data_IF_798244540854
#
_entry.id   IF_798244540854
#
_cell.length_a   1.000
_cell.length_b   1.000
_cell.length_c   1.000
_cell.angle_alpha   90.00
_cell.angle_beta   90.00
_cell.angle_gamma   90.00
#
_symmetry.space_group_name_H-M   'P 1'
#
loop_
_entity.id
_entity.type
_entity.pdbx_description
1 polymer ?
#
# COMPACT_ATOMS: atom_id res chain seq x y z
N UNK A 1 -30.53 40.23 -15.91
CA UNK A 1 -29.44 39.79 -15.84
C UNK A 1 -29.49 38.51 -15.01
N UNK A 2 -29.11 37.52 -15.45
CA UNK A 2 -29.19 36.73 -14.53
C UNK A 2 -27.84 36.45 -13.76
N UNK A 3 -27.65 36.38 -12.66
CA UNK A 3 -26.25 36.06 -11.67
C UNK A 3 -25.57 35.01 -12.60
N UNK A 4 -23.99 35.34 -12.83
CA UNK A 4 -23.11 34.10 -13.81
C UNK A 4 -22.16 34.25 -12.77
N UNK A 5 -21.50 32.98 -12.72
CA UNK A 5 -20.76 32.05 -11.55
C UNK A 5 -19.46 31.16 -12.62
N UNK A 6 -18.56 31.56 -12.71
CA UNK A 6 -17.47 30.80 -13.14
C UNK A 6 -16.76 29.76 -12.21
N UNK A 7 -17.27 28.05 -12.21
CA UNK A 7 -17.27 26.76 -11.67
C UNK A 7 -15.75 26.43 -12.03
N UNK A 8 -14.67 26.51 -11.50
CA UNK A 8 -13.91 25.08 -11.69
C UNK A 8 -14.40 23.47 -12.21
N UNK A 9 -13.83 22.71 -12.81
CA UNK A 9 -13.83 21.54 -13.35
C UNK A 9 -12.91 20.43 -13.04
N UNK A 10 -11.84 20.95 -12.79
CA UNK A 10 -10.63 20.37 -12.35
C UNK A 10 -9.70 20.49 -11.02
N UNK A 11 -9.06 19.36 -11.11
CA UNK A 11 -8.35 19.41 -9.39
C UNK A 11 -8.69 19.69 -8.49
N UNK A 12 -8.17 20.22 -7.59
CA UNK A 12 -8.85 19.96 -5.99
C UNK A 12 -10.05 20.86 -5.67
N UNK A 13 -10.20 21.87 -6.36
CA UNK A 13 -11.98 22.62 -6.29
C UNK A 13 -12.89 22.19 -6.98
N UNK A 14 -13.07 20.30 -7.31
CA UNK A 14 -13.77 19.38 -7.80
C UNK A 14 -13.14 17.87 -6.78
N UNK A 15 -12.22 17.68 -6.45
CA UNK A 15 -12.25 17.06 -5.11
C UNK A 15 -10.59 16.01 -5.85
N UNK A 16 -10.50 16.37 -6.78
CA UNK A 16 -9.40 15.30 -7.69
C UNK A 16 -8.16 15.73 -7.35
N UNK A 17 -6.73 15.30 -8.10
CA UNK A 17 -5.30 15.49 -7.71
C UNK A 17 -5.14 16.75 -8.73
N UNK A 18 -4.64 17.58 -8.47
CA UNK A 18 -4.28 19.07 -9.54
C UNK A 18 -4.02 18.62 -10.80
N UNK A 19 -3.76 18.96 -11.51
CA UNK A 19 -3.89 19.05 -13.27
C UNK A 19 -5.06 17.86 -13.67
N UNK A 20 -5.74 17.07 -12.62
CA UNK A 20 -6.44 16.05 -13.39
C UNK A 20 -7.82 16.32 -13.52
N UNK A 21 -8.64 16.14 -14.84
CA UNK A 21 -9.59 16.46 -15.13
C UNK A 21 -10.55 16.01 -14.94
N UNK A 22 -12.01 16.96 -14.52
CA UNK A 22 -13.25 16.33 -14.03
C UNK A 22 -13.94 15.41 -14.88
N UNK A 23 -15.08 14.44 -14.44
CA UNK A 23 -15.91 13.97 -14.47
C UNK A 23 -17.06 13.69 -14.34
N UNK A 24 -18.39 13.08 -14.89
CA UNK A 24 -19.42 13.20 -14.45
C UNK A 24 -20.28 12.79 -13.14
N UNK A 25 -19.44 11.39 -12.84
CA UNK A 25 -19.64 11.09 -11.31
C UNK A 25 -18.99 12.15 -10.40
N UNK A 26 -17.19 12.77 -10.29
CA UNK A 26 -17.07 13.62 -9.44
C UNK A 26 -18.04 15.32 -9.71
N UNK A 27 -18.63 15.76 -10.47
CA UNK A 27 -19.50 16.92 -11.03
C UNK A 27 -20.89 16.13 -10.80
N UNK A 28 -21.60 14.93 -10.39
CA UNK A 28 -22.73 15.10 -9.84
C UNK A 28 -22.63 14.79 -8.20
N UNK A 29 -21.70 14.15 -7.59
CA UNK A 29 -21.21 14.01 -6.66
C UNK A 29 -21.40 15.74 -6.26
N UNK A 30 -20.21 16.16 -6.36
CA UNK A 30 -20.28 17.70 -5.67
C UNK A 30 -21.92 18.57 -5.93
N UNK A 31 -22.53 18.43 -7.38
CA UNK A 31 -23.57 19.54 -7.08
C UNK A 31 -24.53 18.63 -6.14
N UNK A 32 -24.56 17.11 -6.08
CA UNK A 32 -25.62 17.02 -5.38
C UNK A 32 -25.39 17.08 -3.87
N UNK A 33 -24.28 17.25 -3.46
CA UNK A 33 -23.97 17.39 -1.73
C UNK A 33 -23.78 19.08 -1.79
N UNK A 34 -23.87 19.74 -2.60
CA UNK A 34 -23.46 21.01 -1.95
C UNK A 34 -22.29 21.67 -1.94
N UNK A 35 -20.99 20.61 -2.02
CA UNK A 35 -20.26 20.79 -1.29
C UNK A 35 -18.89 19.94 -2.06
N UNK A 36 -17.27 20.31 -2.22
CA UNK A 36 -16.04 19.39 -2.61
C UNK A 36 -16.52 18.45 -1.76
N UNK A 37 -16.70 16.76 -2.56
CA UNK A 37 -16.34 15.44 -2.22
C UNK A 37 -14.94 15.13 -2.66
N UNK A 38 -14.04 15.26 -1.66
CA UNK A 38 -12.51 14.76 -2.62
C UNK A 38 -13.01 13.20 -2.32
N UNK A 39 -11.87 12.91 -3.50
CA UNK A 39 -11.86 11.40 -4.01
C UNK A 39 -10.60 10.88 -3.12
N UNK A 40 -10.89 9.31 -2.82
CA UNK A 40 -10.15 8.84 -1.82
C UNK A 40 -8.54 9.24 -1.71
N UNK A 41 -7.66 9.49 -3.01
CA UNK A 41 -6.78 9.75 -2.90
C UNK A 41 -6.29 11.02 -2.90
N UNK A 42 -7.38 12.24 -3.22
CA UNK A 42 -7.28 13.80 -2.86
C UNK A 42 -7.20 13.56 -1.12
N UNK A 43 -8.21 13.08 -0.39
CA UNK A 43 -8.63 13.10 0.73
C UNK A 43 -7.58 12.60 1.71
N UNK A 44 -7.09 10.99 0.88
CA UNK A 44 -5.31 11.15 2.25
C UNK A 44 -4.64 11.91 1.79
N UNK A 45 -4.49 12.34 0.97
CA UNK A 45 -3.10 13.29 0.53
C UNK A 45 -3.56 14.66 0.92
N UNK A 46 -4.68 15.23 1.54
CA UNK A 46 -4.65 16.28 1.68
C UNK A 46 -4.64 16.38 3.48
N UNK A 47 -5.31 15.32 3.87
CA UNK A 47 -4.77 14.72 5.04
C UNK A 47 -3.65 14.50 5.87
N UNK A 48 -2.56 14.00 4.72
CA UNK A 48 -1.12 14.07 5.05
C UNK A 48 -0.88 15.33 5.46
N UNK A 49 -0.96 16.39 4.05
CA UNK A 49 -0.60 17.85 4.46
C UNK A 49 -1.19 18.60 5.49
N UNK A 50 -2.59 18.64 5.63
CA UNK A 50 -2.63 18.97 6.76
C UNK A 50 -2.50 18.77 8.18
N UNK A 51 -2.19 17.72 8.48
CA UNK A 51 -1.75 16.64 9.48
C UNK A 51 -2.80 15.92 10.48
N UNK A 52 -4.29 16.23 9.61
CA UNK A 52 -5.27 15.29 10.30
C UNK A 52 -4.93 13.64 10.62
N UNK A 53 -3.86 13.16 9.26
CA UNK A 53 -3.85 11.88 8.85
C UNK A 53 -2.82 11.04 10.40
N UNK A 54 -2.15 12.00 10.85
CA UNK A 54 -1.24 11.54 12.01
C UNK A 54 -2.02 11.15 13.28
N UNK A 55 -3.15 11.60 13.12
CA UNK A 55 -4.54 12.03 14.58
C UNK A 55 -5.09 10.63 14.11
N UNK A 56 -5.17 10.13 13.27
CA UNK A 56 -6.08 8.73 12.80
C UNK A 56 -5.87 7.65 14.07
N UNK A 57 -7.39 7.57 14.38
CA UNK A 57 -7.26 6.75 15.95
C UNK A 57 -7.29 4.99 16.01
N UNK A 58 -7.52 5.02 14.41
CA UNK A 58 -7.52 3.26 14.19
C UNK A 58 -5.78 3.13 13.65
N UNK A 59 -5.12 4.05 12.86
CA UNK A 59 -3.68 3.71 12.91
C UNK A 59 -2.96 3.74 14.10
N UNK A 60 -3.43 4.87 15.07
CA UNK A 60 -2.66 4.87 16.20
C UNK A 60 -2.80 3.72 17.03
N UNK A 61 -4.39 3.20 17.26
CA UNK A 61 -4.91 2.14 17.88
C UNK A 61 -3.55 0.65 17.44
N UNK A 62 -3.77 0.38 16.22
CA UNK A 62 -2.51 -0.64 15.73
C UNK A 62 -1.16 -0.49 16.17
N UNK A 63 -0.57 0.49 16.01
CA UNK A 63 0.89 0.86 16.65
C UNK A 63 0.34 0.48 18.22
N UNK A 64 -0.49 1.13 19.12
CA UNK A 64 -0.57 0.55 20.22
C UNK A 64 -0.82 -0.87 20.74
N UNK A 65 -1.64 -1.12 20.34
CA UNK A 65 -1.60 -2.85 20.12
C UNK A 65 0.13 -3.63 20.08
N UNK A 66 0.38 -3.09 18.76
CA UNK A 66 1.59 -3.77 18.63
C UNK A 66 2.89 -3.37 19.93
N UNK A 67 2.84 -1.55 20.63
CA UNK A 67 3.28 -1.74 21.46
C UNK A 67 3.25 -2.84 22.97
N UNK A 68 2.00 -2.73 23.00
CA UNK A 68 1.25 -3.33 24.40
C UNK A 68 1.81 -5.04 24.12
N UNK A 69 1.81 -5.73 23.07
CA UNK A 69 1.88 -7.19 23.09
C UNK A 69 3.21 -7.47 22.54
N UNK A 70 3.93 -6.36 22.32
CA UNK A 70 5.46 -6.24 21.86
C UNK A 70 5.81 -7.54 20.63
N UNK A 71 4.76 -6.74 20.03
CA UNK A 71 4.51 -7.39 18.52
C UNK A 71 5.06 -6.30 17.34
N UNK A 72 4.67 -7.25 16.11
CA UNK A 72 5.01 -6.35 14.90
C UNK A 72 4.14 -5.54 14.23
N UNK A 73 4.55 -4.81 13.40
CA UNK A 73 3.57 -3.81 12.92
C UNK A 73 4.09 -4.21 11.16
N UNK A 74 2.87 -4.31 10.45
CA UNK A 74 2.71 -5.36 9.01
C UNK A 74 2.03 -4.16 8.05
N UNK A 75 2.92 -3.57 6.86
CA UNK A 75 2.29 -2.18 6.00
C UNK A 75 2.42 -3.40 4.84
N UNK A 76 0.90 -3.70 4.10
CA UNK A 76 1.61 -4.13 2.95
C UNK A 76 0.61 -3.53 1.86
N UNK A 77 0.58 -3.44 0.33
CA UNK A 77 -0.33 -2.55 -0.69
C UNK A 77 0.44 -2.61 -1.72
N UNK A 78 -0.28 -2.14 -2.67
CA UNK A 78 0.24 -1.82 -4.12
C UNK A 78 1.24 -0.62 -3.80
N UNK A 79 2.82 -0.58 -4.23
CA UNK A 79 4.21 0.24 -4.04
C UNK A 79 3.96 0.85 -6.08
N UNK A 80 3.48 1.84 -6.19
CA UNK A 80 3.23 2.89 -7.01
C UNK A 80 2.52 4.04 -6.97
N UNK A 81 3.17 4.99 -7.62
CA UNK A 81 2.65 6.17 -8.02
C UNK A 81 1.22 6.26 -8.45
N UNK A 82 0.59 5.52 -9.05
CA UNK A 82 -0.45 4.99 -10.51
C UNK A 82 -1.95 5.51 -9.97
N UNK A 83 -1.64 5.73 -8.31
CA UNK A 83 -3.36 6.71 -7.57
C UNK A 83 -4.36 6.05 -7.79
N UNK A 84 -4.31 4.48 -8.47
CA UNK A 84 -5.61 3.74 -8.63
C UNK A 84 -6.17 3.04 -7.58
N UNK A 85 -5.19 2.20 -6.92
CA UNK A 85 -5.10 1.15 -5.68
C UNK A 85 -5.12 2.00 -4.20
N UNK A 86 -3.40 2.65 -4.39
CA UNK A 86 -2.88 3.38 -3.82
C UNK A 86 -2.02 4.53 -3.81
N UNK A 87 -1.52 5.04 -3.23
CA UNK A 87 0.01 6.03 -3.65
C UNK A 87 1.24 5.51 -2.80
N UNK A 88 2.32 5.58 -3.29
CA UNK A 88 3.51 5.03 -2.30
C UNK A 88 4.06 6.72 -1.31
N UNK A 89 3.32 7.70 -1.53
CA UNK A 89 3.43 8.70 -0.71
C UNK A 89 2.73 8.72 0.45
N UNK A 90 1.32 8.06 1.15
CA UNK A 90 0.91 7.40 1.47
C UNK A 90 1.30 6.05 2.65
N UNK A 91 2.14 5.07 2.34
CA UNK A 91 2.57 4.45 2.93
C UNK A 91 4.25 5.09 3.48
N UNK A 92 5.18 6.12 2.76
CA UNK A 92 5.43 7.22 3.34
C UNK A 92 5.09 7.86 4.73
N UNK A 93 4.26 8.62 4.72
CA UNK A 93 2.83 8.59 5.96
C UNK A 93 2.93 8.31 7.00
N UNK A 94 2.82 6.86 6.25
CA UNK A 94 2.32 5.27 7.63
C UNK A 94 3.85 5.05 8.55
N UNK A 95 5.04 5.34 7.76
CA UNK A 95 6.42 5.38 8.18
C UNK A 95 6.46 6.64 8.75
N UNK A 96 6.22 8.03 8.93
CA UNK A 96 6.53 8.84 9.56
C UNK A 96 5.64 8.74 10.67
N UNK A 97 4.05 8.60 10.60
CA UNK A 97 3.58 7.87 11.82
C UNK A 97 4.36 6.98 12.90
N UNK A 98 4.69 6.27 12.40
CA UNK A 98 5.48 5.03 13.11
C UNK A 98 6.56 5.94 14.08
N UNK A 99 7.51 6.56 12.97
CA UNK A 99 8.26 7.34 13.98
C UNK A 99 8.20 8.67 14.89
N UNK A 100 6.93 8.93 14.69
CA UNK A 100 6.20 9.96 15.45
C UNK A 100 6.04 9.39 16.74
N UNK A 101 5.62 8.12 16.84
CA UNK A 101 5.08 7.70 17.44
C UNK A 101 6.40 6.56 18.57
N UNK A 102 7.18 6.44 18.11
CA UNK A 102 8.19 5.72 18.25
C UNK A 102 8.14 4.39 18.51
N UNK A 103 7.51 4.23 17.16
CA UNK A 103 7.77 2.74 17.33
C UNK A 103 8.42 1.75 15.79
N UNK A 104 9.70 0.86 16.47
CA UNK A 104 10.51 0.24 15.20
C UNK A 104 9.94 -0.63 14.30
N UNK A 105 9.23 -1.73 15.48
CA UNK A 105 8.89 -2.76 14.89
C UNK A 105 8.13 -2.61 13.64
N UNK A 106 8.42 -2.47 12.28
CA UNK A 106 8.06 -1.74 11.60
C UNK A 106 8.08 -2.87 9.76
N UNK A 107 7.19 -3.96 9.37
CA UNK A 107 8.10 -4.77 8.37
C UNK A 107 6.83 -4.11 6.92
N UNK A 108 7.82 -4.02 6.14
CA UNK A 108 6.50 -3.67 4.43
C UNK A 108 6.55 -4.91 3.96
N UNK A 109 5.60 -5.22 3.20
CA UNK A 109 5.44 -6.05 2.08
C UNK A 109 4.73 -5.32 0.71
N UNK A 110 5.71 -4.78 0.09
CA UNK A 110 5.22 -4.18 -1.59
C UNK A 110 4.84 -5.07 -2.03
N UNK A 111 3.73 -4.98 -2.53
CA UNK A 111 2.90 -5.23 -3.55
C UNK A 111 3.28 -4.22 -5.13
N UNK A 112 3.87 -5.34 -5.96
CA UNK A 112 4.11 -4.78 -7.30
C UNK A 112 2.90 -4.88 -8.27
N UNK A 113 3.16 -3.36 -9.07
CA UNK A 113 2.12 -2.76 -9.78
C UNK A 113 1.94 -3.48 -11.37
N UNK A 114 2.71 -2.62 -12.17
CA UNK A 114 2.97 -3.13 -13.83
C UNK A 114 1.43 -3.10 -14.90
N UNK A 115 0.50 -2.91 -13.93
CA UNK A 115 -0.70 -2.29 -14.90
C UNK A 115 -1.54 -1.02 -15.09
N UNK A 116 -1.03 0.27 -13.83
CA UNK A 116 -1.39 1.05 -13.69
C UNK A 116 -0.10 2.16 -13.84
N UNK A 117 0.72 1.38 -13.61
CA UNK A 117 2.33 1.95 -13.88
C UNK A 117 3.35 1.25 -14.82
N UNK A 118 4.22 1.21 -15.60
CA UNK A 118 5.07 0.45 -16.50
C UNK A 118 5.19 -0.64 -15.85
N UNK A 119 5.58 -1.70 -16.74
CA UNK A 119 5.84 -2.94 -16.49
C UNK A 119 6.77 -3.72 -15.35
N UNK A 120 7.96 -2.29 -16.07
CA UNK A 120 9.20 -2.58 -15.19
C UNK A 120 9.64 -1.67 -14.44
N UNK A 121 8.78 -0.45 -13.89
CA UNK A 121 9.11 0.33 -12.66
C UNK A 121 9.27 0.15 -11.47
N UNK A 122 8.81 -1.27 -11.17
CA UNK A 122 9.03 -1.67 -9.76
C UNK A 122 10.03 -1.29 -8.85
N UNK A 123 10.66 -1.86 -9.66
CA UNK A 123 12.27 -1.81 -8.85
C UNK A 123 12.38 -0.83 -8.74
N UNK A 124 11.93 0.59 -9.43
CA UNK A 124 12.45 1.93 -9.15
C UNK A 124 11.58 2.02 -7.45
N UNK A 125 10.20 1.98 -7.91
CA UNK A 125 9.65 2.42 -6.41
C UNK A 125 10.29 1.48 -5.00
N UNK A 126 10.61 0.43 -5.20
CA UNK A 126 11.47 -0.43 -4.57
C UNK A 126 13.10 0.26 -3.35
N UNK A 127 13.40 0.85 -4.68
CA UNK A 127 14.70 1.35 -4.70
C UNK A 127 14.22 2.94 -3.44
N UNK A 128 13.27 4.00 -4.23
CA UNK A 128 12.60 4.48 -3.21
C UNK A 128 12.55 4.28 -2.01
N UNK A 129 11.42 3.42 -1.74
CA UNK A 129 10.99 3.00 -0.53
C UNK A 129 11.83 2.67 0.59
N UNK A 130 12.79 2.16 0.14
CA UNK A 130 14.16 1.80 0.62
C UNK A 130 14.71 2.67 1.09
N UNK A 131 14.69 4.03 0.45
CA UNK A 131 15.98 5.06 0.84
C UNK A 131 14.70 6.11 1.54
N UNK A 132 13.64 5.98 1.56
CA UNK A 132 13.02 6.56 2.17
C UNK A 132 12.47 5.93 3.31
N UNK A 133 12.41 4.53 3.67
CA UNK A 133 12.95 4.15 5.35
C UNK A 133 14.30 4.56 5.84
N UNK A 134 15.39 4.46 5.03
CA UNK A 134 16.38 4.81 5.46
C UNK A 134 16.75 6.41 6.49
N UNK A 135 15.73 7.00 5.26
CA UNK A 135 15.89 8.82 5.56
C UNK A 135 14.93 8.44 6.92
N UNK A 136 13.80 8.03 7.29
CA UNK A 136 13.17 7.83 8.85
C UNK A 136 13.13 7.64 9.21
N UNK A 137 14.26 6.49 9.01
CA UNK A 137 14.99 5.75 10.19
C UNK A 137 13.92 4.61 10.68
N UNK A 138 12.51 3.93 9.87
CA UNK A 138 11.59 3.01 10.82
C UNK A 138 11.73 1.86 9.03
N UNK A 139 11.18 0.90 9.62
CA UNK A 139 10.85 -0.70 8.62
C UNK A 139 12.05 -0.61 8.04
N UNK A 140 11.47 -2.20 7.38
CA UNK A 140 12.45 -3.07 6.69
C UNK A 140 11.57 -3.84 5.63
N UNK A 141 12.06 -3.92 4.76
CA UNK A 141 11.58 -5.03 3.14
C UNK A 141 11.27 -6.16 4.06
N UNK A 142 9.86 -6.91 4.08
CA UNK A 142 10.03 -8.28 4.91
C UNK A 142 9.65 -9.51 3.80
N UNK A 143 8.96 -9.01 3.05
CA UNK A 143 8.47 -9.62 1.61
C UNK A 143 8.23 -9.03 0.42
N UNK A 144 7.88 -9.30 -0.68
CA UNK A 144 7.41 -8.68 -1.89
C UNK A 144 6.65 -9.65 -2.70
N UNK A 145 5.98 -8.86 -3.48
CA UNK A 145 5.26 -9.81 -4.30
C UNK A 145 4.50 -9.17 -5.37
N UNK A 146 4.21 -10.03 -6.96
CA UNK A 146 3.56 -9.40 -8.05
C UNK A 146 2.09 -8.96 -7.62
N UNK A 147 1.02 -8.14 -7.86
CA UNK A 147 -0.43 -7.81 -7.91
C UNK A 147 -1.20 -8.94 -7.81
N UNK A 148 -0.51 -9.94 -8.74
CA UNK A 148 -1.19 -11.07 -9.65
C UNK A 148 -1.57 -11.76 -8.91
N UNK A 149 -0.45 -11.98 -7.71
CA UNK A 149 -0.97 -12.59 -6.07
C UNK A 149 -1.50 -12.41 -5.09
N UNK A 150 -1.14 -11.15 -4.85
CA UNK A 150 -1.34 -10.62 -3.36
C UNK A 150 -2.86 -9.59 -3.96
N UNK A 151 -3.35 -9.52 -4.61
CA UNK A 151 -4.51 -8.54 -5.45
C UNK A 151 -5.27 -9.36 -6.20
N UNK A 152 -5.77 -10.11 -6.38
CA UNK A 152 -6.66 -11.23 -6.95
C UNK A 152 -8.20 -10.78 -6.52
N UNK A 153 -8.31 -11.26 -7.27
CA UNK A 153 -10.17 -10.42 -7.25
C UNK A 153 -11.38 -11.57 -8.01
N UNK A 154 -10.65 -12.59 -8.21
CA UNK A 154 -11.09 -13.35 -9.66
C UNK A 154 -11.61 -14.67 -8.33
N UNK A 155 -11.62 -14.79 -7.28
CA UNK A 155 -11.55 -15.94 -6.69
C UNK A 155 -10.47 -17.13 -6.82
N UNK A 156 -9.46 -17.11 -7.61
CA UNK A 156 -8.52 -17.47 -7.62
C UNK A 156 -7.01 -18.06 -6.58
N UNK A 157 -7.88 -18.53 -5.53
CA UNK A 157 -7.44 -18.67 -4.39
C UNK A 157 -5.84 -19.45 -4.29
N UNK A 158 -5.60 -20.19 -5.49
CA UNK A 158 -4.42 -20.66 -5.70
C UNK A 158 -2.98 -19.56 -5.68
N UNK A 159 -3.39 -18.58 -6.37
CA UNK A 159 -2.67 -17.24 -6.21
C UNK A 159 -2.63 -16.60 -4.96
N UNK A 160 -3.76 -16.40 -4.50
CA UNK A 160 -4.23 -15.97 -3.24
C UNK A 160 -3.04 -16.62 -1.74
N UNK A 161 -2.89 -18.07 -2.05
CA UNK A 161 -2.62 -18.65 -1.14
C UNK A 161 -1.12 -18.72 -1.26
N UNK A 162 -0.52 -18.49 -2.21
CA UNK A 162 1.15 -18.22 -2.60
C UNK A 162 1.30 -17.04 -2.17
N UNK A 163 0.57 -16.01 -2.29
CA UNK A 163 0.92 -14.67 -1.31
C UNK A 163 0.91 -14.69 0.28
N UNK A 164 -0.20 -15.45 0.51
CA UNK A 164 -0.77 -15.63 1.73
C UNK A 164 0.33 -16.38 2.81
N UNK A 165 0.86 -17.81 1.75
CA UNK A 165 2.37 -18.33 2.74
C UNK A 165 3.47 -17.71 2.66
N UNK A 166 3.73 -16.66 1.74
CA UNK A 166 5.11 -15.92 2.10
C UNK A 166 5.20 -14.73 3.14
N UNK A 167 3.32 -14.24 3.48
CA UNK A 167 3.62 -13.92 4.52
C UNK A 167 3.46 -14.22 5.63
N UNK A 168 2.87 -15.60 5.92
CA UNK A 168 2.95 -16.49 7.47
C UNK A 168 3.63 -17.64 7.43
N UNK A 169 3.88 -18.43 6.78
CA UNK A 169 4.95 -19.56 6.55
C UNK A 169 6.44 -19.22 6.14
N UNK A 170 6.57 -18.26 5.20
CA UNK A 170 7.82 -18.01 5.23
C UNK A 170 8.03 -18.52 3.65
N UNK A 171 6.90 -19.38 2.96
CA UNK A 171 7.27 -20.03 2.04
C UNK A 171 7.18 -19.20 1.02
N UNK A 172 8.01 -19.49 -0.17
CA UNK A 172 8.17 -18.77 -1.54
C UNK A 172 9.68 -18.32 -2.10
N UNK A 173 9.98 -17.86 -2.84
CA UNK A 173 11.36 -17.48 -3.00
C UNK A 173 12.18 -16.79 -2.47
N UNK A 174 13.45 -17.18 -1.98
CA UNK A 174 14.29 -16.70 -0.83
C UNK A 174 14.93 -15.60 -1.58
N UNK A 175 15.04 -14.49 -0.63
CA UNK A 175 16.61 -13.23 -1.07
C UNK A 175 16.71 -12.92 0.48
N UNK A 176 18.42 -12.55 -0.02
CA UNK A 176 18.67 -11.32 1.20
C UNK A 176 18.37 -9.61 1.00
N UNK A 177 18.47 -9.45 -0.62
CA UNK A 177 18.43 -8.10 -0.99
C UNK A 177 17.26 -8.08 -2.23
N UNK A 178 16.45 -7.68 -1.77
CA UNK A 178 14.99 -7.24 -2.16
C UNK A 178 15.19 -7.05 -3.62
N UNK A 179 16.48 -5.38 -4.25
CA UNK A 179 16.59 -4.91 -5.22
C UNK A 179 17.00 -5.79 -6.26
N UNK A 180 17.72 -6.70 -5.65
CA UNK A 180 18.70 -7.77 -6.44
C UNK A 180 17.90 -8.94 -6.95
N UNK A 181 16.52 -9.54 -6.27
CA UNK A 181 16.19 -10.18 -5.92
C UNK A 181 14.92 -9.91 -7.58
N UNK A 182 14.47 -8.07 -7.17
CA UNK A 182 13.72 -7.53 -8.26
C UNK A 182 14.56 -7.55 -9.43
N UNK A 183 15.65 -7.74 -9.51
CA UNK A 183 16.93 -7.74 -11.15
C UNK A 183 16.73 -8.98 -11.58
N UNK A 184 16.87 -9.90 -10.56
CA UNK A 184 17.11 -11.52 -11.21
C UNK A 184 15.33 -11.66 -11.74
N UNK A 185 14.27 -11.51 -11.37
CA UNK A 185 12.97 -11.50 -12.21
C UNK A 185 12.77 -10.78 -13.32
N UNK A 186 13.35 -9.56 -13.50
CA UNK A 186 13.44 -9.18 -15.28
C UNK A 186 14.44 -9.71 -15.65
N UNK A 187 15.26 -10.37 -15.28
CA UNK A 187 16.72 -10.70 -16.17
C UNK A 187 15.87 -12.01 -16.43
N UNK A 188 14.79 -12.62 -15.91
CA UNK A 188 13.87 -13.52 -16.16
C UNK A 188 12.68 -13.66 -17.03
N UNK A 189 12.52 -11.84 -17.52
CA UNK A 189 11.77 -11.58 -17.99
C UNK A 189 9.67 -11.66 -17.48
N UNK A 190 10.15 -12.12 -15.89
CA UNK A 190 9.15 -11.81 -15.33
C UNK A 190 9.05 -10.20 -14.43
N UNK A 191 7.88 -9.76 -15.10
CA UNK A 191 7.80 -8.04 -14.60
C UNK A 191 6.87 -7.79 -12.96
N UNK A 192 7.14 -6.46 -12.87
CA UNK A 192 6.30 -6.56 -11.64
C UNK A 192 4.83 -6.70 -11.06
N UNK A 193 4.05 -6.99 -12.29
CA UNK A 193 2.28 -7.83 -11.84
C UNK A 193 2.88 -8.82 -11.37
N UNK A 194 3.64 -9.77 -12.26
CA UNK A 194 4.22 -11.39 -12.08
C UNK A 194 4.80 -11.57 -11.11
N UNK A 195 5.93 -11.00 -10.08
CA UNK A 195 6.55 -11.54 -9.21
C UNK A 195 6.36 -12.07 -8.49
N UNK A 196 7.10 -13.55 -8.17
CA UNK A 196 6.81 -14.21 -7.41
C UNK A 196 6.73 -13.86 -5.89
N UNK A 197 6.01 -14.31 -5.26
CA UNK A 197 5.93 -14.17 -3.83
C UNK A 197 7.39 -14.29 -2.96
N UNK A 198 8.30 -13.50 -2.94
CA UNK A 198 9.18 -13.45 -2.26
C UNK A 198 9.66 -12.80 -0.52
N UNK A 199 10.22 -14.19 0.06
CA UNK A 199 10.48 -13.74 1.16
C UNK A 199 11.90 -13.03 1.39
N UNK A 200 12.25 -12.09 2.49
CA UNK A 200 13.08 -11.15 2.49
C UNK A 200 14.13 -11.89 3.55
N UNK A 201 15.59 -12.72 3.21
CA UNK A 201 15.76 -13.27 4.45
C UNK A 201 17.28 -12.42 5.28
N UNK A 202 17.27 -12.23 6.13
CA UNK A 202 18.86 -11.93 7.09
C UNK A 202 19.12 -13.40 7.82
N UNK A 203 20.41 -13.83 7.42
CA UNK A 203 20.95 -14.75 8.51
C UNK A 203 20.76 -15.95 7.81
N UNK A 204 19.60 -16.18 6.42
CA UNK A 204 18.49 -17.44 6.23
C UNK A 204 17.74 -17.67 7.28
N UNK A 205 17.34 -16.58 7.60
CA UNK A 205 16.20 -16.35 8.34
C UNK A 205 15.09 -15.52 8.07
N UNK A 206 13.93 -15.81 7.74
CA UNK A 206 12.79 -14.43 7.18
C UNK A 206 12.93 -13.08 7.91
N UNK A 207 12.81 -11.77 7.54
CA UNK A 207 13.13 -10.43 8.43
C UNK A 207 12.00 -10.44 9.30
N UNK A 208 10.63 -10.63 8.78
CA UNK A 208 9.44 -10.77 9.85
C UNK A 208 8.42 -11.94 8.89
N UNK A 209 7.74 -12.06 10.09
CA UNK A 209 6.06 -13.13 8.91
C UNK A 209 5.15 -12.74 10.32
N UNK A 210 3.79 -12.69 9.78
CA UNK A 210 2.77 -12.00 10.40
C UNK A 210 2.80 -13.21 11.40
N UNK A 211 2.45 -12.91 12.60
CA UNK A 211 2.14 -13.65 13.40
C UNK A 211 0.93 -13.85 14.21
N UNK A 212 0.45 -14.04 15.42
CA UNK A 212 -0.65 -13.43 16.22
C UNK A 212 -0.23 -12.59 16.99
N UNK A 213 -1.11 -11.50 17.26
CA UNK A 213 -1.05 -10.18 18.33
C UNK A 213 -0.52 -9.15 17.09
N UNK A 214 0.08 -9.33 16.31
CA UNK A 214 0.70 -8.42 15.36
C UNK A 214 -0.50 -7.81 14.61
N UNK A 215 -0.15 -6.25 14.54
CA UNK A 215 -1.52 -5.43 13.65
C UNK A 215 -0.81 -4.95 11.99
N UNK A 216 -1.57 -4.66 10.90
CA UNK A 216 -1.37 -5.04 9.80
C UNK A 216 -2.34 -3.76 9.49
N UNK A 217 -1.83 -3.06 8.51
CA UNK A 217 -2.17 -1.85 7.85
C UNK A 217 -2.17 -1.99 6.32
N UNK A 218 -3.46 -2.21 5.72
CA UNK A 218 -3.38 -2.56 4.46
C UNK A 218 -3.58 -0.89 3.69
N UNK A 219 -2.31 -0.35 2.62
CA UNK A 219 -2.88 0.88 2.64
C UNK A 219 -2.95 1.29 1.36
N UNK A 220 -3.85 0.26 0.55
CA UNK A 220 -4.81 0.90 -0.40
C UNK A 220 -6.22 1.27 -0.12
N UNK A 221 -6.17 2.52 -0.87
CA UNK A 221 -7.47 2.96 -0.31
C UNK A 221 -8.68 2.60 -1.14
N UNK A 222 -8.36 1.67 -2.30
CA UNK A 222 -9.58 0.96 -2.92
C UNK A 222 -9.53 -0.43 -2.91
N UNK A 223 -10.76 -0.81 -2.06
CA UNK A 223 -10.89 -2.45 -1.39
C UNK A 223 -11.08 -3.44 -2.45
N UNK A 224 -11.33 -3.24 -3.80
CA UNK A 224 -11.84 -4.90 -4.96
C UNK A 224 -10.28 -5.33 -4.63
N UNK A 225 -9.69 -5.38 -4.92
CA UNK A 225 -8.37 -6.08 -4.91
C UNK A 225 -8.03 -6.81 -3.07
N UNK A 226 -8.77 -5.55 -2.35
CA UNK A 226 -7.77 -6.39 -0.82
C UNK A 226 -8.40 -7.30 -0.18
N UNK A 227 -9.66 -7.36 -0.48
CA UNK A 227 -10.90 -8.32 0.47
C UNK A 227 -10.07 -9.90 0.05
N UNK A 228 -9.99 -10.48 -1.26
CA UNK A 228 -9.38 -11.76 -0.83
C UNK A 228 -8.23 -11.98 0.43
N UNK A 229 -7.13 -11.09 0.11
CA UNK A 229 -6.54 -11.62 0.73
C UNK A 229 -6.29 -11.29 1.92
N UNK A 230 -7.32 -9.99 2.62
CA UNK A 230 -7.96 -9.94 3.64
C UNK A 230 -8.64 -11.33 4.63
N UNK A 231 -9.68 -12.09 3.45
CA UNK A 231 -10.38 -12.73 3.83
C UNK A 231 -9.06 -14.21 4.89
N UNK A 232 -9.05 -14.52 3.80
CA UNK A 232 -7.69 -15.18 4.22
C UNK A 232 -6.98 -15.53 5.29
N UNK A 233 -7.09 -14.08 6.03
CA UNK A 233 -6.12 -13.66 7.50
C UNK A 233 -7.48 -13.54 8.16
N UNK A 234 -8.72 -13.46 7.63
CA UNK A 234 -9.87 -13.14 8.87
C UNK A 234 -11.23 -14.04 9.25
N UNK A 235 -10.86 -14.93 8.13
CA UNK A 235 -12.11 -16.17 7.74
C UNK A 235 -11.14 -17.40 7.91
N UNK A 236 -12.03 -18.28 8.94
CA UNK A 236 -12.14 -19.61 9.10
C UNK A 236 -11.74 -20.61 8.23
N UNK A 237 -13.18 -19.89 7.16
CA UNK A 237 -12.77 -20.88 5.71
C UNK A 237 -12.18 -20.37 4.82
N UNK A 238 -11.18 -19.85 4.76
CA UNK A 238 -9.84 -19.94 3.67
C UNK A 238 -9.16 -20.94 3.32
#
# INVERSE_FOLDING_TARGET
TAPFVQGAASGLPVGLPDGQMGNSEVGHMNIGAGRIIYQELTRITKAIADGDFFENEEMLAAIENCKKNNSDLHLWGLLSDGGVHSHNTHLYAILELCKKQNFENVYVHPFFDGRDTPPASGKGYLEELIAKMKEIGVGKVASMSGRYYAMDRDNRWDRVELAYKSLVTGEGVQAEDPVAAMQESYDKEVYDEFVLPTVITENGKPVSLVKPNDSVIFFNFRPDRAREITRAFCCDDF
#
